data_IF_772221068745
#
_entry.id   IF_772221068745
#
_cell.length_a   1.000
_cell.length_b   1.000
_cell.length_c   1.000
_cell.angle_alpha   90.00
_cell.angle_beta   90.00
_cell.angle_gamma   90.00
#
_symmetry.space_group_name_H-M   'P 1'
#
loop_
_entity.id
_entity.type
_entity.pdbx_description
1 polymer ?
#
# COMPACT_ATOMS: atom_id res chain seq x y z
N UNK A 1 -11.40 3.51 25.52
CA UNK A 1 -10.24 2.81 25.63
C UNK A 1 -9.06 2.76 24.66
N UNK A 2 -8.21 3.07 24.50
CA UNK A 2 -7.60 2.90 23.16
C UNK A 2 -6.81 1.34 22.71
N UNK A 3 -7.15 1.20 22.02
CA UNK A 3 -6.20 -0.46 21.48
C UNK A 3 -5.25 -0.94 21.76
N UNK A 4 -4.08 -0.02 22.12
CA UNK A 4 -3.18 -0.47 22.84
C UNK A 4 -2.97 0.10 25.07
N UNK A 5 -3.90 0.63 24.85
CA UNK A 5 -4.31 0.79 26.84
C UNK A 5 -5.29 -0.02 27.10
N UNK A 6 -5.32 -0.19 28.62
CA UNK A 6 -6.46 -0.58 29.19
C UNK A 6 -5.91 -2.64 29.09
N UNK A 7 -6.84 -2.91 30.11
CA UNK A 7 -7.14 -4.60 30.13
C UNK A 7 -7.17 -5.35 29.34
N UNK A 8 -6.68 -6.17 28.58
CA UNK A 8 -6.64 -7.26 28.08
C UNK A 8 -7.21 -8.60 27.87
N UNK A 9 -8.11 -8.48 28.15
CA UNK A 9 -9.34 -9.42 28.76
C UNK A 9 -9.73 -10.93 27.26
N UNK A 10 -8.63 -12.05 27.14
CA UNK A 10 -9.27 -13.12 26.81
C UNK A 10 -10.78 -13.69 27.18
N UNK A 11 -11.71 -13.53 26.10
CA UNK A 11 -13.24 -14.20 26.30
C UNK A 11 -13.04 -15.83 25.79
N UNK A 12 -12.37 -16.02 24.90
CA UNK A 12 -11.98 -17.76 24.26
C UNK A 12 -10.31 -17.95 24.48
N UNK A 13 -10.63 -19.42 24.51
CA UNK A 13 -9.90 -19.97 25.01
C UNK A 13 -8.59 -20.26 23.99
N UNK A 14 -9.39 -20.18 22.69
CA UNK A 14 -8.36 -20.31 21.66
C UNK A 14 -8.95 -19.65 20.44
N UNK A 15 -8.41 -19.02 19.54
CA UNK A 15 -8.32 -18.15 18.06
C UNK A 15 -7.73 -19.34 17.21
N UNK A 16 -8.50 -19.59 16.08
CA UNK A 16 -8.11 -20.44 14.68
C UNK A 16 -7.88 -19.26 13.69
N UNK A 17 -7.22 -19.72 12.82
CA UNK A 17 -6.84 -18.84 11.73
C UNK A 17 -6.93 -19.87 10.28
N UNK A 18 -8.16 -19.61 10.14
CA UNK A 18 -8.02 -20.63 8.62
C UNK A 18 -8.16 -20.02 7.24
N UNK A 19 -6.92 -20.44 6.43
CA UNK A 19 -6.86 -19.66 5.31
C UNK A 19 -7.90 -20.12 4.34
N UNK A 20 -8.77 -19.30 4.13
CA UNK A 20 -9.74 -19.83 2.80
C UNK A 20 -9.64 -18.93 1.79
N UNK A 21 -10.06 -19.17 0.19
CA UNK A 21 -10.07 -18.59 -0.70
C UNK A 21 -11.12 -17.44 -0.47
N UNK A 22 -11.23 -16.35 -1.09
CA UNK A 22 -12.23 -15.55 -1.00
C UNK A 22 -13.77 -15.57 -1.30
N UNK A 23 -13.64 -16.65 -2.20
CA UNK A 23 -15.42 -17.35 -2.59
C UNK A 23 -16.02 -18.02 -1.21
N UNK A 24 -14.90 -19.11 -0.87
CA UNK A 24 -15.30 -20.34 0.38
C UNK A 24 -15.82 -19.22 1.14
N UNK A 25 -14.78 -18.47 1.63
CA UNK A 25 -14.81 -17.29 3.24
C UNK A 25 -16.46 -16.49 3.35
N UNK A 26 -16.69 -16.45 1.91
CA UNK A 26 -18.38 -15.75 2.21
C UNK A 26 -19.37 -16.90 2.80
N UNK A 27 -19.34 -18.20 1.79
CA UNK A 27 -20.35 -18.84 2.18
C UNK A 27 -19.59 -19.71 3.83
N UNK A 28 -18.65 -19.67 3.89
CA UNK A 28 -17.98 -20.25 5.62
C UNK A 28 -18.60 -19.35 6.78
N UNK A 29 -18.29 -17.81 6.47
CA UNK A 29 -19.21 -17.32 7.30
C UNK A 29 -20.84 -16.80 7.62
N UNK A 30 -21.57 -17.08 6.86
CA UNK A 30 -22.89 -17.36 6.48
C UNK A 30 -23.21 -18.57 7.15
N UNK A 31 -22.98 -19.79 6.41
CA UNK A 31 -22.63 -20.92 7.06
C UNK A 31 -22.34 -21.13 8.98
N UNK A 32 -21.43 -20.23 9.49
CA UNK A 32 -20.90 -20.34 10.66
C UNK A 32 -19.89 -21.09 11.01
N UNK A 33 -19.11 -21.86 9.79
CA UNK A 33 -17.97 -22.22 9.70
C UNK A 33 -16.68 -21.71 10.03
N UNK A 34 -17.21 -19.94 10.23
CA UNK A 34 -15.89 -19.13 10.52
C UNK A 34 -16.71 -17.81 11.14
N UNK A 35 -16.25 -17.49 12.23
CA UNK A 35 -17.02 -16.66 12.90
C UNK A 35 -16.66 -14.97 12.67
N UNK A 36 -15.59 -14.53 12.09
CA UNK A 36 -15.05 -13.29 11.51
C UNK A 36 -14.49 -13.81 10.09
N UNK A 37 -14.59 -12.66 9.70
CA UNK A 37 -13.77 -12.59 7.88
C UNK A 37 -13.19 -11.49 7.88
N UNK A 38 -11.61 -11.15 8.27
CA UNK A 38 -11.06 -10.01 8.17
C UNK A 38 -11.17 -9.24 7.75
N UNK A 39 -10.64 -9.25 6.15
CA UNK A 39 -11.15 -8.70 4.90
C UNK A 39 -11.61 -9.25 3.70
N UNK A 40 -12.86 -8.90 3.35
CA UNK A 40 -13.43 -9.27 2.16
C UNK A 40 -13.48 -8.02 1.52
N UNK A 41 -13.31 -8.57 0.13
CA UNK A 41 -13.64 -7.53 -0.92
C UNK A 41 -15.04 -6.51 -0.61
N UNK A 42 -15.04 -5.46 -1.59
CA UNK A 42 -16.07 -4.86 -1.34
C UNK A 42 -17.56 -5.18 -1.47
N UNK A 43 -17.75 -5.46 -2.40
CA UNK A 43 -18.70 -6.44 -3.04
C UNK A 43 -19.12 -7.13 -2.39
N UNK A 44 -18.14 -8.18 -2.13
CA UNK A 44 -18.61 -9.16 -0.98
C UNK A 44 -19.09 -8.52 0.19
N UNK A 45 -18.25 -7.71 0.42
CA UNK A 45 -18.75 -6.93 1.89
C UNK A 45 -19.86 -6.53 2.00
N UNK A 46 -20.61 -5.96 0.91
CA UNK A 46 -21.94 -5.14 0.71
C UNK A 46 -23.16 -6.28 0.42
N UNK A 47 -22.62 -7.44 0.13
CA UNK A 47 -23.39 -8.24 -0.42
C UNK A 47 -23.93 -9.44 0.95
N UNK A 48 -22.83 -8.99 1.66
CA UNK A 48 -22.94 -9.88 3.58
C UNK A 48 -23.83 -8.53 4.43
N UNK A 49 -23.44 -7.19 3.70
CA UNK A 49 -24.01 -6.15 4.85
C UNK A 49 -25.27 -6.46 4.57
N UNK A 50 -26.16 -7.44 3.72
CA UNK A 50 -27.85 -7.95 3.70
C UNK A 50 -28.28 -8.91 4.41
N UNK A 51 -27.08 -9.77 5.17
CA UNK A 51 -27.69 -10.88 6.03
C UNK A 51 -27.58 -10.53 7.23
N UNK A 52 -28.40 -10.77 7.60
CA UNK A 52 -29.14 -10.20 8.90
C UNK A 52 -28.32 -11.03 10.40
N UNK A 53 -27.66 -12.08 10.11
CA UNK A 53 -26.82 -12.64 11.18
C UNK A 53 -25.38 -12.16 11.10
N UNK A 54 -24.94 -10.96 10.33
CA UNK A 54 -23.54 -10.60 10.06
C UNK A 54 -23.31 -9.27 10.13
N UNK A 55 -22.66 -8.81 10.72
CA UNK A 55 -21.78 -7.50 11.26
C UNK A 55 -20.72 -7.32 9.96
N UNK A 56 -20.97 -6.44 9.31
CA UNK A 56 -19.88 -5.34 8.34
C UNK A 56 -20.03 -4.36 8.86
N UNK A 57 -18.56 -4.08 9.16
CA UNK A 57 -17.96 -2.86 9.29
C UNK A 57 -17.31 -2.32 8.00
N UNK A 58 -17.59 -1.07 7.74
CA UNK A 58 -17.17 -0.65 6.64
C UNK A 58 -15.69 0.48 6.95
N UNK A 59 -14.78 0.74 6.34
CA UNK A 59 -13.99 1.89 6.79
C UNK A 59 -12.85 1.17 8.72
N UNK A 60 -13.01 -0.59 8.05
CA UNK A 60 -12.10 -0.84 9.40
C UNK A 60 -10.49 -1.05 9.59
N UNK A 61 -10.18 -0.80 8.40
CA UNK A 61 -9.08 -0.42 8.57
C UNK A 61 -8.31 0.02 6.91
N UNK A 62 -7.61 0.98 6.60
CA UNK A 62 -7.13 1.26 5.81
C UNK A 62 -5.61 0.63 5.30
N UNK A 63 -5.39 0.78 3.55
CA UNK A 63 -4.39 0.56 2.94
C UNK A 63 -4.22 1.16 1.36
N UNK A 64 -2.83 1.49 1.58
CA UNK A 64 -2.19 2.36 0.44
C UNK A 64 -1.83 1.50 -0.72
N UNK A 65 -1.91 1.79 -1.61
CA UNK A 65 -1.36 0.84 -2.77
C UNK A 65 -0.06 1.88 -3.24
N UNK A 66 0.75 1.18 -3.77
CA UNK A 66 2.22 1.75 -4.10
C UNK A 66 2.78 1.13 -5.77
N UNK A 67 3.53 1.96 -6.27
CA UNK A 67 4.49 1.57 -6.99
C UNK A 67 5.91 1.63 -6.62
N UNK A 68 6.63 0.44 -6.18
CA UNK A 68 8.09 0.28 -5.79
C UNK A 68 8.78 0.27 -6.97
N UNK A 69 10.12 0.30 -6.90
CA UNK A 69 11.21 0.24 -7.97
C UNK A 69 12.41 -0.11 -7.44
N UNK A 70 12.97 -0.74 -8.10
CA UNK A 70 14.15 -1.33 -7.87
C UNK A 70 15.27 -0.24 -8.52
N UNK A 71 15.62 -0.03 -7.55
CA UNK A 71 17.12 1.22 -7.44
C UNK A 71 18.56 0.35 -8.10
N UNK A 72 18.57 -0.76 -7.90
CA UNK A 72 19.78 -1.71 -8.44
C UNK A 72 20.22 -1.06 -9.50
N UNK A 73 19.12 -1.53 -10.57
CA UNK A 73 19.22 -1.86 -12.08
C UNK A 73 18.79 -0.46 -12.66
N UNK A 74 19.22 -0.21 -14.47
CA UNK A 74 18.19 0.61 -15.23
C UNK A 74 16.96 -0.24 -15.30
N UNK A 75 15.83 0.77 -15.38
CA UNK A 75 15.70 2.11 -15.17
C UNK A 75 16.07 3.06 -14.97
N UNK A 76 15.48 2.36 -13.46
CA UNK A 76 14.66 2.72 -11.72
C UNK A 76 16.31 3.16 -10.95
N UNK A 77 17.29 2.82 -11.54
CA UNK A 77 18.93 3.28 -10.42
C UNK A 77 18.63 4.80 -10.70
N UNK A 78 18.21 5.21 -11.95
CA UNK A 78 17.88 6.66 -12.68
C UNK A 78 17.09 6.94 -11.73
N UNK A 79 17.49 8.43 -11.13
CA UNK A 79 16.78 9.17 -10.37
C UNK A 79 15.22 10.29 -11.38
N UNK A 80 16.32 10.57 -12.30
CA UNK A 80 15.55 11.37 -13.02
C UNK A 80 14.10 10.57 -13.75
N UNK A 81 14.47 9.06 -14.46
CA UNK A 81 13.26 8.05 -14.52
C UNK A 81 12.04 8.28 -13.76
N UNK A 82 12.43 7.85 -12.19
CA UNK A 82 11.48 7.49 -11.31
C UNK A 82 10.36 9.41 -11.24
N UNK A 83 11.56 10.00 -10.95
CA UNK A 83 10.73 11.49 -11.19
C UNK A 83 9.83 11.74 -12.56
N UNK A 84 9.95 11.27 -13.32
CA UNK A 84 9.28 11.29 -14.54
C UNK A 84 7.74 10.84 -14.66
N UNK A 85 8.20 9.46 -14.05
CA UNK A 85 6.92 8.78 -13.76
C UNK A 85 5.93 9.48 -12.50
N UNK A 86 6.41 9.82 -11.80
CA UNK A 86 5.35 11.11 -10.91
C UNK A 86 3.98 11.58 -11.73
N UNK A 87 4.63 12.20 -12.93
CA UNK A 87 3.41 12.36 -13.85
C UNK A 87 2.58 11.68 -14.47
N UNK A 88 3.02 10.28 -14.13
CA UNK A 88 2.24 9.32 -15.11
C UNK A 88 0.89 8.44 -14.29
N UNK A 89 1.53 8.60 -12.56
CA UNK A 89 0.50 7.82 -11.87
C UNK A 89 -0.82 8.98 -11.90
N UNK A 90 -2.36 8.19 -11.79
CA UNK A 90 -3.82 8.50 -11.65
C UNK A 90 -3.87 7.82 -10.58
N UNK A 91 -3.75 8.34 -9.33
CA UNK A 91 -4.31 7.97 -7.84
C UNK A 91 -5.84 7.31 -7.97
N UNK A 92 -6.72 8.01 -8.80
CA UNK A 92 -7.94 7.81 -8.99
C UNK A 92 -8.75 6.83 -9.54
N UNK A 93 -7.60 6.43 -10.44
CA UNK A 93 -7.69 5.64 -11.69
C UNK A 93 -7.12 3.85 -11.11
N UNK A 94 -6.36 4.03 -10.03
CA UNK A 94 -5.70 2.93 -9.31
C UNK A 94 -6.57 2.23 -8.39
N UNK A 95 -7.08 3.33 -7.88
CA UNK A 95 -8.44 2.82 -6.39
C UNK A 95 -9.86 2.41 -6.76
N UNK A 96 -9.90 2.88 -8.05
CA UNK A 96 -11.02 2.76 -8.97
C UNK A 96 -11.21 1.04 -9.17
N UNK A 97 -9.88 0.85 -9.46
CA UNK A 97 -9.54 -0.41 -10.26
C UNK A 97 -9.55 -1.64 -8.88
N UNK A 98 -8.93 -1.08 -7.61
CA UNK A 98 -8.68 -1.48 -6.40
C UNK A 98 -10.55 -1.72 -5.49
N UNK A 99 -10.97 -0.01 -5.56
CA UNK A 99 -11.91 0.03 -3.91
C UNK A 99 -13.31 -0.11 -5.14
N UNK A 100 -13.40 -0.33 -6.56
CA UNK A 100 -14.63 0.18 -7.13
C UNK A 100 -14.94 1.81 -7.43
N UNK A 101 -15.73 2.37 -7.99
CA UNK A 101 -16.46 3.54 -8.30
C UNK A 101 -16.51 4.83 -7.34
N UNK A 102 -17.23 3.76 -6.02
CA UNK A 102 -17.40 4.54 -4.59
C UNK A 102 -17.01 5.23 -4.02
N UNK A 103 -16.36 6.30 -4.70
CA UNK A 103 -15.84 7.62 -3.43
C UNK A 103 -15.77 7.21 -1.87
N UNK A 104 -16.41 6.98 -1.09
CA UNK A 104 -16.54 6.90 0.04
C UNK A 104 -15.30 5.26 0.30
N UNK A 105 -14.93 4.73 -0.29
CA UNK A 105 -14.18 3.76 -0.10
C UNK A 105 -12.98 4.00 -0.25
N UNK A 106 -12.42 4.89 -0.89
CA UNK A 106 -10.91 5.64 -1.09
C UNK A 106 -10.68 7.16 -1.34
N UNK A 107 -9.60 7.35 -1.25
CA UNK A 107 -8.72 8.51 -1.64
C UNK A 107 -8.01 8.69 -2.54
N UNK A 108 -7.65 9.82 -3.27
CA UNK A 108 -6.87 10.37 -3.93
C UNK A 108 -6.15 11.34 -3.74
N UNK A 109 -4.95 11.87 -4.00
CA UNK A 109 -4.38 13.37 -4.03
C UNK A 109 -3.79 13.05 -2.48
N UNK A 110 -3.20 11.81 -2.34
CA UNK A 110 -2.61 11.24 -1.44
C UNK A 110 -0.81 11.40 -1.49
N UNK A 111 0.05 11.78 -0.29
CA UNK A 111 1.14 11.59 -0.06
C UNK A 111 1.66 10.31 0.53
N UNK A 112 2.99 10.58 1.60
CA UNK A 112 3.48 9.53 2.10
C UNK A 112 3.09 9.20 3.28
N UNK A 113 1.87 10.09 3.96
CA UNK A 113 1.66 10.35 5.10
C UNK A 113 0.08 10.10 4.84
N UNK A 114 -0.53 9.27 5.76
CA UNK A 114 -1.75 8.64 5.54
C UNK A 114 -3.11 9.87 5.96
N UNK A 115 -3.42 10.35 5.35
CA UNK A 115 -4.74 11.54 5.38
C UNK A 115 -5.32 11.33 6.62
N UNK A 116 -5.49 11.87 7.54
CA UNK A 116 -6.12 12.05 9.31
C UNK A 116 -5.34 11.87 9.87
N UNK A 117 -3.87 11.49 9.78
CA UNK A 117 -2.78 11.22 10.93
C UNK A 117 -2.39 12.10 11.29
N UNK A 118 -1.96 12.15 12.73
CA UNK A 118 -0.85 13.60 12.96
C UNK A 118 0.03 13.93 12.39
N UNK A 119 0.71 12.83 11.72
CA UNK A 119 2.17 13.03 10.54
C UNK A 119 1.37 13.95 9.66
N UNK A 120 0.34 13.49 8.85
CA UNK A 120 -0.34 13.74 7.39
C UNK A 120 -0.02 15.53 7.04
N UNK A 121 0.88 15.62 5.81
CA UNK A 121 1.02 16.93 5.49
C UNK A 121 0.27 16.33 4.05
N UNK A 122 0.22 17.65 3.14
CA UNK A 122 0.62 18.11 1.53
C UNK A 122 1.49 18.71 0.93
N UNK A 123 2.78 18.86 1.52
CA UNK A 123 3.47 19.08 0.89
C UNK A 123 4.77 18.98 -0.17
N UNK A 124 4.21 19.15 -1.30
CA UNK A 124 4.98 19.00 -2.72
C UNK A 124 3.98 18.20 -3.39
N UNK A 125 2.40 17.64 -2.66
CA UNK A 125 1.94 16.94 -3.64
C UNK A 125 1.01 17.27 -5.22
N UNK A 126 1.48 18.37 -5.55
CA UNK A 126 1.04 19.14 -6.71
C UNK A 126 1.71 17.98 -7.58
N UNK A 127 2.52 17.38 -8.14
CA UNK A 127 3.55 16.29 -8.58
C UNK A 127 2.30 15.44 -8.88
N UNK A 128 1.68 15.35 -8.11
CA UNK A 128 0.81 14.08 -7.75
C UNK A 128 -0.88 14.60 -8.50
N UNK A 129 -1.08 15.80 -8.56
CA UNK A 129 -2.33 16.46 -8.85
C UNK A 129 -2.79 17.32 -10.45
N UNK A 130 -3.67 16.72 -10.68
CA UNK A 130 -4.26 17.99 -12.29
C UNK A 130 -4.41 16.03 -12.98
N UNK A 131 -4.51 16.53 -14.19
CA UNK A 131 -4.67 15.82 -15.48
C UNK A 131 -3.09 15.33 -16.19
N UNK A 132 -3.50 13.75 -16.15
CA UNK A 132 -1.61 12.58 -16.37
C UNK A 132 -1.44 13.68 -17.77
N UNK A 133 -0.41 14.01 -18.27
CA UNK A 133 -0.18 14.52 -19.70
C UNK A 133 1.51 13.38 -20.09
N UNK A 134 0.41 11.84 -20.74
CA UNK A 134 1.62 11.14 -21.09
C UNK A 134 2.49 11.50 -22.51
N UNK A 135 2.07 12.77 -23.06
CA UNK A 135 2.99 13.36 -23.58
C UNK A 135 4.40 13.83 -22.85
N UNK A 136 4.49 14.73 -21.85
CA UNK A 136 5.17 15.16 -21.50
C UNK A 136 5.55 14.30 -20.76
N UNK A 137 5.17 13.25 -19.88
CA UNK A 137 5.79 12.40 -19.55
C UNK A 137 7.02 11.42 -20.40
N UNK A 138 6.31 10.83 -21.64
CA UNK A 138 7.36 10.59 -22.46
C UNK A 138 8.43 11.51 -22.71
N UNK A 139 8.27 12.99 -23.04
CA UNK A 139 9.10 13.73 -23.16
C UNK A 139 10.57 13.67 -22.16
N UNK A 140 9.96 13.74 -20.90
CA UNK A 140 10.68 13.47 -19.92
C UNK A 140 11.46 12.05 -19.42
N UNK A 141 10.67 11.07 -20.05
CA UNK A 141 11.29 10.11 -19.67
C UNK A 141 12.54 9.91 -20.74
N UNK A 142 12.50 9.98 -22.21
CA UNK A 142 13.35 10.46 -22.67
C UNK A 142 14.58 11.77 -22.60
N UNK A 143 14.41 12.93 -22.24
CA UNK A 143 15.14 13.65 -21.51
C UNK A 143 15.92 13.46 -20.25
N UNK A 144 15.79 12.19 -19.63
CA UNK A 144 15.91 11.14 -18.62
C UNK A 144 16.81 9.55 -19.10
N UNK A 145 16.99 9.87 -20.67
CA UNK A 145 17.68 8.72 -20.98
C UNK A 145 17.26 7.26 -21.05
N UNK A 146 15.85 7.17 -20.41
CA UNK A 146 14.99 6.06 -21.12
C UNK A 146 15.08 6.12 -22.58
N UNK A 147 15.14 4.54 -22.49
CA UNK A 147 15.32 4.12 -24.61
C UNK A 147 14.61 2.85 -24.90
N UNK A 148 13.75 2.50 -23.96
CA UNK A 148 12.77 1.41 -24.27
C UNK A 148 13.32 0.46 -23.64
N UNK A 149 13.67 0.50 -22.67
CA UNK A 149 14.82 -0.90 -21.65
C UNK A 149 13.42 -1.60 -20.95
N UNK A 150 13.88 -2.90 -21.07
CA UNK A 150 12.31 -3.86 -20.41
C UNK A 150 12.14 -3.61 -19.15
N UNK A 151 11.32 -3.39 -19.36
CA UNK A 151 10.64 -3.26 -16.97
C UNK A 151 10.09 -4.34 -16.86
N UNK A 152 10.70 -5.51 -15.84
CA UNK A 152 10.18 -6.54 -15.70
C UNK A 152 9.16 -6.24 -14.36
N UNK A 153 7.96 -6.23 -14.24
CA UNK A 153 7.07 -6.11 -13.39
C UNK A 153 6.38 -7.01 -12.30
N UNK A 154 6.82 -7.49 -11.13
CA UNK A 154 6.16 -8.46 -10.59
C UNK A 154 4.45 -8.50 -10.36
N UNK A 155 4.08 -9.04 -10.80
CA UNK A 155 2.05 -9.27 -10.48
C UNK A 155 1.79 -10.43 -9.60
N UNK A 156 1.08 -10.07 -8.24
CA UNK A 156 0.73 -11.72 -7.58
C UNK A 156 -0.92 -12.08 -8.51
N UNK A 157 -0.60 -12.51 -9.07
CA UNK A 157 -2.23 -13.57 -9.41
C UNK A 157 -3.00 -13.90 -8.44
N UNK A 158 -2.77 -14.46 -7.15
CA UNK A 158 -4.00 -15.13 -6.49
C UNK A 158 -4.09 -13.78 -5.46
N UNK A 159 -3.70 -12.66 -5.22
CA UNK A 159 -4.05 -11.52 -4.27
C UNK A 159 -4.77 -10.31 -5.25
N UNK A 160 -6.12 -10.77 -5.22
CA UNK A 160 -7.00 -9.56 -5.90
C UNK A 160 -6.83 -8.28 -6.04
N UNK A 161 -6.47 -7.41 -5.04
CA UNK A 161 -6.45 -6.47 -5.13
C UNK A 161 -5.25 -5.64 -5.29
N UNK A 162 -3.81 -6.67 -5.42
CA UNK A 162 -3.00 -6.11 -5.27
C UNK A 162 -2.67 -6.60 -7.20
N UNK A 163 -3.75 -7.59 -7.41
CA UNK A 163 -3.29 -8.05 -8.74
C UNK A 163 -3.79 -6.39 -9.76
N UNK A 164 -5.29 -5.63 -9.40
CA UNK A 164 -5.80 -4.65 -9.66
C UNK A 164 -5.15 -3.53 -10.17
N UNK A 165 -4.48 -3.39 -8.78
CA UNK A 165 -3.56 -2.80 -8.42
C UNK A 165 -2.24 -2.56 -9.64
N UNK A 166 -2.05 -3.90 -9.56
CA UNK A 166 -0.82 -3.73 -10.92
C UNK A 166 -1.27 -3.60 -12.13
N UNK A 167 -2.21 -4.45 -12.06
CA UNK A 167 -2.96 -3.78 -14.15
C UNK A 167 -3.29 -2.61 -14.30
N UNK A 168 -3.88 -1.74 -13.30
CA UNK A 168 -4.08 -0.29 -13.85
C UNK A 168 -2.96 0.19 -13.72
N UNK A 169 -1.94 0.27 -12.68
CA UNK A 169 -0.64 0.90 -12.29
C UNK A 169 0.21 0.40 -14.32
N UNK A 170 0.23 -0.84 -14.70
CA UNK A 170 0.67 -1.54 -15.59
C UNK A 170 0.40 -0.38 -16.79
N UNK A 171 -1.32 -0.40 -17.19
CA UNK A 171 -1.74 0.52 -17.94
C UNK A 171 -0.92 1.88 -18.02
N UNK A 172 -1.05 2.83 -16.74
CA UNK A 172 -0.34 3.54 -16.62
C UNK A 172 0.91 3.84 -17.37
N UNK A 173 1.76 3.45 -16.85
CA UNK A 173 3.49 2.88 -17.32
C UNK A 173 3.55 2.70 -18.94
N UNK A 174 2.48 1.61 -19.43
CA UNK A 174 2.63 1.79 -21.10
C UNK A 174 2.24 2.72 -21.51
N UNK A 175 0.83 3.65 -21.24
CA UNK A 175 0.60 5.27 -21.72
C UNK A 175 2.24 6.16 -21.69
N UNK A 176 2.81 6.20 -20.52
CA UNK A 176 3.94 6.49 -20.49
C UNK A 176 5.07 6.61 -21.70
N UNK A 177 4.78 5.52 -22.38
CA UNK A 177 6.04 4.49 -22.81
C UNK A 177 6.65 3.79 -22.14
N UNK A 178 6.32 3.09 -21.38
CA UNK A 178 7.67 2.18 -20.61
C UNK A 178 7.38 0.96 -21.43
N UNK A 179 8.53 0.02 -21.70
CA UNK A 179 8.16 -1.27 -22.12
C UNK A 179 8.42 -2.30 -21.12
N UNK A 180 6.65 -2.76 -20.60
CA UNK A 180 6.66 -3.29 -19.41
C UNK A 180 6.35 -5.00 -19.98
N UNK A 181 6.97 -5.60 -19.51
CA UNK A 181 7.42 -7.41 -19.54
C UNK A 181 6.13 -7.80 -18.12
N UNK A 182 5.61 -8.20 -18.09
CA UNK A 182 4.61 -8.51 -16.92
C UNK A 182 4.64 -9.86 -16.28
N UNK A 183 5.35 -10.13 -15.52
CA UNK A 183 6.02 -11.10 -14.50
C UNK A 183 4.66 -11.57 -13.58
N UNK A 184 3.54 -12.17 -13.89
CA UNK A 184 2.64 -12.64 -13.57
C UNK A 184 2.93 -13.94 -12.59
N UNK A 185 2.71 -14.34 -11.40
CA UNK A 185 3.07 -15.80 -10.22
C UNK A 185 2.07 -15.43 -8.83
N UNK A 186 2.45 -16.75 -8.56
CA UNK A 186 1.72 -16.42 -6.77
C UNK A 186 2.14 -16.08 -6.19
N UNK A 187 1.84 -15.14 -5.09
CA UNK A 187 2.03 -14.34 -4.39
C UNK A 187 3.22 -14.75 -3.04
N UNK A 188 3.68 -16.19 -2.78
CA UNK A 188 4.61 -16.69 -2.39
C UNK A 188 6.05 -16.55 -3.38
N UNK A 189 5.62 -16.87 -4.47
CA UNK A 189 7.23 -17.05 -5.40
C UNK A 189 7.37 -15.38 -5.92
N UNK A 190 6.15 -14.60 -5.88
CA UNK A 190 6.57 -12.25 -5.65
C UNK A 190 7.15 -12.62 -4.74
N UNK A 191 7.08 -12.41 -3.70
CA UNK A 191 7.73 -12.06 -2.20
C UNK A 191 8.96 -12.76 -2.60
N UNK A 192 9.35 -13.94 -3.25
CA UNK A 192 10.82 -14.90 -3.30
C UNK A 192 11.49 -14.02 -3.99
N UNK A 193 11.02 -13.22 -5.58
CA UNK A 193 11.53 -12.51 -6.17
C UNK A 193 11.62 -11.40 -6.46
N UNK A 194 10.89 -10.69 -4.97
CA UNK A 194 11.59 -9.22 -4.81
C UNK A 194 12.55 -9.37 -3.68
N UNK A 195 13.24 -10.29 -3.19
CA UNK A 195 14.77 -10.58 -2.51
C UNK A 195 15.89 -10.45 -3.30
N UNK A 196 15.33 -10.76 -4.70
CA UNK A 196 16.44 -11.16 -6.10
C UNK A 196 16.54 -9.87 -6.28
N UNK A 197 17.85 -9.99 -5.99
CA UNK A 197 19.32 -8.27 -6.42
C UNK A 197 19.62 -8.41 -8.03
N UNK A 198 19.90 -9.39 -8.02
CA UNK A 198 20.37 -9.80 -10.08
C UNK A 198 19.75 -8.84 -10.78
N UNK A 199 20.08 -8.40 -12.05
CA UNK A 199 19.40 -7.83 -12.71
C UNK A 199 17.98 -8.17 -13.67
N UNK A 200 17.42 -7.49 -13.93
CA UNK A 200 15.83 -8.22 -14.76
C UNK A 200 15.95 -9.14 -15.55
N UNK A 201 17.12 -8.81 -16.52
CA UNK A 201 17.37 -10.05 -17.53
C UNK A 201 18.29 -11.43 -16.76
N UNK A 202 18.71 -11.38 -15.78
CA UNK A 202 19.27 -12.88 -14.87
C UNK A 202 18.39 -13.19 -14.11
N UNK A 203 17.08 -12.63 -13.63
CA UNK A 203 15.72 -13.53 -12.84
C UNK A 203 15.27 -12.54 -11.87
N UNK A 204 16.17 -11.22 -11.91
CA UNK A 204 15.68 -10.09 -11.32
C UNK A 204 14.36 -9.24 -11.26
N UNK A 205 14.02 -8.37 -11.09
CA UNK A 205 12.93 -7.56 -11.45
C UNK A 205 13.25 -6.16 -11.59
N UNK A 206 12.14 -5.24 -11.75
CA UNK A 206 12.43 -3.74 -12.12
C UNK A 206 11.53 -2.90 -11.34
N UNK A 207 9.91 -3.49 -11.33
CA UNK A 207 9.19 -2.77 -10.26
C UNK A 207 8.07 -3.74 -10.08
N UNK A 208 7.35 -3.67 -8.76
CA UNK A 208 6.65 -4.32 -8.32
C UNK A 208 5.23 -3.38 -7.63
N UNK A 209 3.96 -3.67 -7.40
CA UNK A 209 3.00 -2.72 -7.34
C UNK A 209 2.31 -3.36 -5.59
N UNK A 210 2.12 -2.96 -4.97
CA UNK A 210 1.87 -3.35 -3.52
C UNK A 210 1.07 -2.52 -2.82
N UNK A 211 0.42 -3.30 -1.82
CA UNK A 211 -0.29 -2.51 -0.21
C UNK A 211 0.47 -2.31 0.50
N UNK A 212 -0.06 -1.82 1.45
CA UNK A 212 0.68 -1.97 2.68
C UNK A 212 -0.44 -0.93 3.50
N UNK A 213 -0.97 -1.97 4.65
CA UNK A 213 -1.29 -1.36 5.89
C UNK A 213 -0.69 0.43 7.09
N UNK A 214 -2.28 0.69 7.27
CA UNK A 214 -1.75 1.36 8.22
C UNK A 214 -1.58 1.28 9.18
N UNK A 215 -0.87 0.57 9.78
CA UNK A 215 -0.35 0.15 10.96
C UNK A 215 0.48 0.95 11.30
N UNK A 216 0.48 1.36 13.05
CA UNK A 216 1.38 1.59 13.76
C UNK A 216 2.67 2.15 13.45
N UNK A 217 3.47 1.15 13.11
CA UNK A 217 4.68 0.90 12.27
C UNK A 217 4.47 1.90 11.11
N UNK A 218 4.07 1.69 10.09
CA UNK A 218 3.67 2.66 8.17
C UNK A 218 2.98 4.40 9.27
N UNK A 219 2.51 4.52 9.81
CA UNK A 219 2.35 6.14 10.28
C UNK A 219 3.23 6.95 10.61
N UNK A 220 4.65 6.37 11.15
CA UNK A 220 5.72 6.88 11.36
C UNK A 220 7.18 6.82 10.62
N UNK A 221 8.08 8.15 10.08
CA UNK A 221 8.62 7.99 9.93
C UNK A 221 10.10 6.78 9.85
N UNK A 222 10.12 6.50 11.66
CA UNK A 222 10.97 5.75 11.47
C UNK A 222 10.32 4.23 11.06
N UNK A 223 9.00 3.66 11.57
CA UNK A 223 9.01 2.67 11.46
C UNK A 223 8.55 2.09 10.24
N UNK A 224 8.38 2.86 9.16
CA UNK A 224 7.81 3.17 7.76
C UNK A 224 9.03 2.49 6.83
N UNK A 225 8.73 0.79 6.99
CA UNK A 225 9.95 0.32 5.81
C UNK A 225 10.02 1.11 4.52
N UNK A 226 8.75 1.16 4.02
CA UNK A 226 8.71 1.61 2.80
C UNK A 226 9.52 3.12 2.29
N UNK A 227 9.88 4.17 3.16
CA UNK A 227 10.99 4.66 2.90
C UNK A 227 11.91 4.92 3.49
N UNK A 228 12.27 3.96 4.09
CA UNK A 228 13.81 3.44 4.48
C UNK A 228 14.54 3.35 3.28
N UNK A 229 15.63 3.86 3.75
CA UNK A 229 16.36 4.59 2.22
C UNK A 229 18.04 4.35 2.63
N UNK A 230 18.58 2.81 2.76
CA UNK A 230 19.88 2.84 3.66
C UNK A 230 20.55 1.49 2.53
N UNK A 231 19.89 1.73 1.50
CA UNK A 231 20.39 0.75 0.19
C UNK A 231 20.38 -0.55 0.48
N UNK A 232 21.12 -1.14 0.31
CA UNK A 232 21.27 -3.03 0.46
C UNK A 232 20.26 -3.35 2.21
N UNK A 233 20.32 -2.31 3.09
CA UNK A 233 19.64 -2.92 3.82
C UNK A 233 18.04 -2.38 4.20
N UNK A 234 17.84 -1.49 3.34
CA UNK A 234 16.54 -1.23 3.18
C UNK A 234 15.49 -2.18 2.28
N UNK A 235 14.35 -2.68 2.79
CA UNK A 235 13.48 -2.97 2.29
C UNK A 235 13.28 -3.15 0.67
N UNK A 236 13.20 -4.31 0.15
CA UNK A 236 13.32 -4.76 -1.44
C UNK A 236 12.91 -3.39 -2.29
N UNK A 237 13.83 -3.53 -3.24
CA UNK A 237 13.59 -2.23 -4.03
C UNK A 237 14.89 -1.63 -3.72
N UNK A 238 15.52 -1.02 -2.22
CA UNK A 238 17.07 -1.31 -2.16
C UNK A 238 16.97 0.52 -2.21
N UNK A 239 16.46 1.73 -2.40
CA UNK A 239 16.67 2.78 -2.39
C UNK A 239 17.36 3.23 -1.14
N UNK A 240 18.49 4.29 -1.76
CA UNK A 240 19.29 5.13 -1.14
C UNK A 240 19.38 6.48 -1.18
N UNK A 241 19.19 6.92 0.10
CA UNK A 241 19.18 7.89 0.57
C UNK A 241 19.71 8.97 1.40
N UNK A 242 20.42 9.46 1.72
CA UNK A 242 21.48 9.93 2.99
C UNK A 242 20.65 11.36 3.52
N UNK A 243 19.61 11.45 2.84
CA UNK A 243 19.18 12.98 3.88
C UNK A 243 17.71 12.35 4.00
N UNK A 244 17.08 11.30 3.54
CA UNK A 244 16.10 10.38 3.82
C UNK A 244 16.42 9.77 4.97
N UNK A 245 17.17 9.27 5.06
CA UNK A 245 17.99 8.68 6.75
C UNK A 245 18.13 9.63 7.64
N UNK A 246 18.76 10.66 7.05
CA UNK A 246 19.45 11.64 8.25
C UNK A 246 17.96 12.48 8.77
N UNK A 247 16.60 12.48 7.89
CA UNK A 247 15.50 13.25 8.77
C UNK A 247 14.46 11.54 9.54
N UNK A 248 14.79 10.84 8.68
CA UNK A 248 14.20 9.64 9.76
C UNK A 248 14.40 9.88 11.30
N UNK A 249 16.27 9.70 11.35
CA UNK A 249 16.89 9.44 12.65
C UNK A 249 15.96 10.96 13.25
N UNK A 250 16.67 12.54 12.69
CA UNK A 250 15.79 13.49 13.64
C UNK A 250 14.97 13.66 13.88
N UNK A 251 13.45 12.55 12.91
CA UNK A 251 12.72 12.73 13.36
C UNK A 251 12.12 11.59 15.11
N UNK A 252 12.35 10.82 15.27
CA UNK A 252 13.20 10.36 16.77
C UNK A 252 13.61 10.90 17.76
N UNK A 253 14.46 11.89 17.37
CA UNK A 253 15.70 12.86 18.78
C UNK A 253 14.44 14.06 18.22
N UNK A 254 13.68 14.06 18.13
CA UNK A 254 12.14 15.54 17.57
C UNK A 254 11.53 15.15 19.12
N UNK A 255 11.86 16.97 20.06
CA UNK A 255 11.06 16.99 21.24
C UNK A 255 9.66 17.16 21.25
N UNK A 256 9.06 17.75 19.83
CA UNK A 256 7.62 18.05 20.30
C UNK A 256 7.13 17.65 18.88
N UNK A 257 5.58 17.49 19.14
CA UNK A 257 4.80 16.74 17.54
C UNK A 257 5.09 17.62 16.99
N UNK A 258 5.14 19.31 17.05
CA UNK A 258 5.31 20.44 15.79
C UNK A 258 6.60 20.23 15.10
N UNK A 259 7.37 19.74 15.55
CA UNK A 259 9.08 19.64 15.62
C UNK A 259 8.77 18.53 14.82
N UNK A 260 8.46 17.24 14.87
CA UNK A 260 7.79 15.51 14.32
C UNK A 260 7.03 16.06 12.92
N UNK A 261 6.37 16.81 13.02
CA UNK A 261 5.37 17.43 11.84
C UNK A 261 6.43 18.40 10.93
N UNK A 262 6.82 18.98 11.10
CA UNK A 262 8.12 20.13 10.58
C UNK A 262 9.14 19.13 9.67
N UNK A 263 9.50 17.94 10.62
CA UNK A 263 10.47 16.88 9.88
C UNK A 263 9.66 16.60 8.75
N UNK A 264 8.26 15.66 9.02
CA UNK A 264 7.79 14.90 8.04
C UNK A 264 7.10 16.15 6.92
N UNK A 265 6.85 17.14 6.97
CA UNK A 265 6.84 18.03 6.15
C UNK A 265 8.30 18.05 5.10
N UNK A 266 9.60 17.97 5.38
CA UNK A 266 10.85 18.27 4.78
C UNK A 266 10.91 16.29 3.98
N UNK A 267 10.33 15.15 5.15
CA UNK A 267 10.63 14.17 4.36
C UNK A 267 10.03 13.96 3.16
N UNK A 268 8.92 14.73 3.55
CA UNK A 268 7.74 14.42 2.36
C UNK A 268 8.55 14.82 0.95
N UNK A 269 9.20 16.46 1.02
CA UNK A 269 9.49 17.14 0.06
C UNK A 269 10.53 16.25 -0.64
N UNK A 270 11.28 15.47 0.17
CA UNK A 270 12.60 14.83 0.03
C UNK A 270 12.25 13.74 -0.96
N UNK A 271 11.24 12.72 -0.89
CA UNK A 271 10.75 11.77 -1.32
C UNK A 271 10.44 11.95 -2.62
N UNK A 272 9.52 13.34 -2.82
CA UNK A 272 9.34 13.73 -4.44
C UNK A 272 10.89 13.96 -5.01
N UNK A 273 11.75 14.02 -4.64
CA UNK A 273 12.95 14.23 -4.84
C UNK A 273 13.81 12.94 -5.51
N UNK A 274 13.81 12.07 -4.50
CA UNK A 274 14.38 10.70 -4.62
C UNK A 274 13.45 9.79 -5.12
N UNK A 275 12.17 9.88 -4.98
CA UNK A 275 11.19 8.44 -5.33
C UNK A 275 11.35 7.37 -4.67
N UNK A 276 11.26 6.85 -3.41
CA UNK A 276 12.01 5.53 -3.52
C UNK A 276 10.41 4.28 -3.67
N UNK A 277 9.18 5.02 -4.03
CA UNK A 277 8.26 4.76 -4.49
C UNK A 277 7.54 5.96 -4.70
N UNK A 278 6.28 5.68 -5.26
CA UNK A 278 5.18 6.25 -5.85
C UNK A 278 3.57 6.14 -5.23
N UNK A 279 3.23 6.34 -4.16
CA UNK A 279 2.05 6.58 -3.85
C UNK A 279 0.82 6.61 -4.82
N UNK A 280 -0.27 5.34 -4.79
CA UNK A 280 -1.17 4.69 -5.79
C UNK A 280 -2.44 5.05 -5.59
N UNK A 281 -2.52 6.26 -3.91
CA UNK A 281 -3.85 6.18 -3.72
C UNK A 281 -3.95 5.18 -2.33
N UNK A 282 -5.20 5.64 -1.68
CA UNK A 282 -5.59 4.96 -0.33
C UNK A 282 -6.56 4.46 -0.76
N UNK A 283 -7.05 3.39 0.51
CA UNK A 283 -8.79 2.31 -0.16
C UNK A 283 -8.72 2.05 1.64
N UNK A 284 -10.31 2.02 2.33
CA UNK A 284 -10.63 1.67 3.04
C UNK A 284 -11.17 -0.32 3.01
N UNK A 285 -10.62 -0.75 3.89
CA UNK A 285 -11.18 -2.17 3.75
C UNK A 285 -12.17 -2.29 5.20
N UNK A 286 -13.19 -2.87 4.65
CA UNK A 286 -14.16 -3.46 5.59
C UNK A 286 -13.68 -4.76 6.62
N UNK A 287 -14.47 -5.06 7.29
CA UNK A 287 -14.30 -6.62 8.31
C UNK A 287 -15.76 -6.77 8.30
N UNK A 288 -16.21 -8.38 8.41
CA UNK A 288 -17.32 -8.99 8.38
C UNK A 288 -17.52 -9.98 9.47
N UNK A 289 -17.95 -10.08 10.71
CA UNK A 289 -18.12 -11.14 11.27
C UNK A 289 -19.70 -11.47 12.10
N UNK A 290 -19.93 -12.86 13.10
CA UNK A 290 -21.16 -13.36 13.31
C UNK A 290 -21.25 -11.70 14.13
N UNK A 291 -22.89 -11.82 14.37
CA UNK A 291 -23.42 -10.71 14.85
C UNK A 291 -23.60 -10.86 16.99
N UNK A 292 -23.34 -12.00 16.91
CA UNK A 292 -22.88 -12.95 18.28
C UNK A 292 -21.70 -12.56 18.93
N UNK A 293 -20.56 -11.96 18.04
CA UNK A 293 -19.39 -11.14 18.17
C UNK A 293 -20.13 -9.96 18.65
N UNK A 294 -19.22 -9.64 20.17
CA UNK A 294 -19.75 -8.21 21.07
C UNK A 294 -18.09 -7.79 21.00
N UNK A 295 -17.67 -6.31 20.90
CA UNK A 295 -17.17 -5.87 21.70
C UNK A 295 -15.49 -6.02 20.50
N UNK A 296 -15.89 -6.16 19.53
CA UNK A 296 -15.00 -6.06 18.12
C UNK A 296 -14.56 -4.62 18.24
N UNK A 297 -13.10 -4.74 18.25
CA UNK A 297 -12.22 -3.44 18.38
C UNK A 297 -11.79 -2.87 16.95
N UNK A 298 -12.40 -1.45 16.45
CA UNK A 298 -12.00 -1.08 15.34
C UNK A 298 -10.02 -0.60 15.43
N UNK A 299 -9.58 -1.27 14.33
CA UNK A 299 -8.37 -1.01 14.11
C UNK A 299 -7.75 -1.76 12.59
N UNK A 300 -6.74 -1.38 12.38
CA UNK A 300 -5.71 -1.46 11.31
C UNK A 300 -5.45 -3.38 11.04
N UNK A 301 -6.11 -4.35 12.11
CA UNK A 301 -5.96 -5.28 12.13
C UNK A 301 -7.18 -6.37 12.91
N UNK A 302 -7.61 -7.63 13.14
CA UNK A 302 -8.11 -8.05 13.76
C UNK A 302 -7.22 -8.45 15.56
N UNK A 303 -7.83 -7.66 16.25
CA UNK A 303 -7.40 -8.38 17.96
C UNK A 303 -8.55 -8.98 18.33
N UNK A 304 -8.17 -9.63 19.53
CA UNK A 304 -9.40 -10.67 20.02
C UNK A 304 -9.66 -10.37 21.20
N UNK A 305 -8.55 -9.58 22.24
CA UNK A 305 -9.03 -9.30 23.54
C UNK A 305 -10.19 -8.51 23.50
N UNK A 306 -10.83 -8.73 24.65
CA UNK A 306 -12.21 -8.10 24.67
C UNK A 306 -13.49 -8.64 23.98
N UNK A 307 -13.18 -9.26 22.63
CA UNK A 307 -14.28 -9.65 22.01
C UNK A 307 -14.46 -10.96 22.53
N UNK A 308 -16.24 -11.06 22.61
CA UNK A 308 -17.09 -11.77 23.21
C UNK A 308 -18.38 -12.45 22.42
N UNK A 309 -18.50 -13.56 22.69
CA UNK A 309 -19.82 -13.63 22.22
C UNK A 309 -21.08 -13.22 23.39
N UNK A 310 -22.40 -13.27 22.47
CA UNK A 310 -23.61 -12.66 23.36
C UNK A 310 -24.07 -13.58 23.80
#
# INVERSE_FOLDING_TARGET
MGFTSGPKIAHFDRVEWLTLDQFSASAALRSGEVDWWEVPLNDQAQALARDRDITVVSHFATAMGILRFNHLHPPFNNVAVRRALLGAVDQAEAMTAVAGTDRAFWHDGIGLFPAGTPLANDAGIEVMRGPRDYAAVRQALAGAGYNGEKVAVLVPANIQEIRALSLAGIDQLRRAGMNVDVQEMEAVATLRRRQNQDAPDEGGWSAFFGLFDRSLPNTNPYGNIWIRADGLAAFDGWPTSPRIEALRAAWLDAGSLDEQRRICTELQMQLWQDVPYIPMGEYWQSTAYRKDLLDVLPGCFAVFYGVRRA
#
